data_IF_951568278780
#
_entry.id   IF_951568278780
#
_cell.length_a   1.000
_cell.length_b   1.000
_cell.length_c   1.000
_cell.angle_alpha   90.00
_cell.angle_beta   90.00
_cell.angle_gamma   90.00
#
_symmetry.space_group_name_H-M   'P 1'
#
loop_
_entity.id
_entity.type
_entity.pdbx_description
1 polymer ?
#
# COMPACT_ATOMS: atom_id res chain seq x y z
N UNK A 1 -49.46 -33.89 -11.32
CA UNK A 1 -48.35 -35.06 -11.51
C UNK A 1 -47.80 -33.96 -12.85
N UNK A 2 -46.88 -33.90 -13.00
CA UNK A 2 -45.04 -33.88 -12.22
C UNK A 2 -44.35 -32.79 -12.92
N UNK A 3 -43.60 -32.28 -11.99
CA UNK A 3 -42.32 -31.71 -12.09
C UNK A 3 -41.95 -31.24 -13.02
N UNK A 4 -41.56 -29.70 -12.49
CA UNK A 4 -40.57 -28.43 -13.18
C UNK A 4 -39.13 -29.58 -12.84
N UNK A 5 -38.12 -28.94 -13.54
CA UNK A 5 -36.48 -29.26 -12.97
C UNK A 5 -36.13 -28.31 -14.41
N UNK A 6 -35.26 -27.49 -14.44
CA UNK A 6 -33.70 -27.03 -15.21
C UNK A 6 -33.01 -26.71 -14.07
N UNK A 7 -32.53 -27.13 -13.39
CA UNK A 7 -30.96 -27.54 -13.37
C UNK A 7 -30.12 -26.44 -13.02
N UNK A 8 -29.98 -25.74 -11.59
CA UNK A 8 -28.42 -25.75 -11.60
C UNK A 8 -27.72 -24.66 -11.94
N UNK A 9 -27.28 -23.08 -12.28
CA UNK A 9 -26.42 -22.60 -11.81
C UNK A 9 -25.62 -22.07 -11.18
N UNK A 10 -25.11 -23.32 -10.33
CA UNK A 10 -24.08 -23.11 -9.06
C UNK A 10 -23.19 -22.83 -9.43
N UNK A 11 -23.04 -20.92 -9.24
CA UNK A 11 -21.86 -19.95 -9.42
C UNK A 11 -20.64 -20.33 -8.99
N UNK A 12 -19.82 -20.71 -9.38
CA UNK A 12 -18.78 -21.38 -8.94
C UNK A 12 -17.89 -20.88 -7.82
N UNK A 13 -17.75 -21.61 -6.86
CA UNK A 13 -17.20 -21.01 -5.69
C UNK A 13 -15.65 -20.52 -5.98
N UNK A 14 -15.41 -19.49 -5.75
CA UNK A 14 -14.64 -18.92 -5.16
C UNK A 14 -12.76 -19.60 -5.18
N UNK A 15 -12.13 -19.48 -5.54
CA UNK A 15 -10.41 -19.50 -5.66
C UNK A 15 -10.37 -19.21 -3.93
N UNK A 16 -10.40 -20.02 -2.98
CA UNK A 16 -9.52 -19.73 -1.84
C UNK A 16 -8.32 -19.92 -1.54
N UNK A 17 -7.17 -19.24 -2.49
CA UNK A 17 -5.74 -19.17 -2.37
C UNK A 17 -5.28 -18.28 -1.34
N UNK A 18 -4.78 -17.83 -0.59
CA UNK A 18 -3.61 -17.07 0.04
C UNK A 18 -4.35 -15.32 -0.10
N UNK A 19 -4.94 -15.72 1.00
CA UNK A 19 -5.15 -13.86 2.10
C UNK A 19 -3.47 -13.01 2.13
N UNK A 20 -2.99 -12.93 1.31
CA UNK A 20 -1.83 -12.08 1.50
C UNK A 20 -2.56 -10.94 2.70
N UNK A 21 -1.67 -10.41 3.46
CA UNK A 21 -1.69 -9.32 4.14
C UNK A 21 -2.44 -8.34 3.49
N UNK A 22 -4.02 -7.93 3.42
CA UNK A 22 -4.29 -6.50 3.14
C UNK A 22 -3.29 -5.05 3.76
N UNK A 23 -2.73 -4.67 2.46
CA UNK A 23 -2.09 -3.88 2.21
C UNK A 23 -2.63 -2.53 3.32
N UNK A 24 -2.31 -1.92 3.92
CA UNK A 24 -2.76 -0.49 4.41
C UNK A 24 -3.57 0.41 3.65
N UNK A 25 -4.66 0.77 3.90
CA UNK A 25 -5.60 1.97 2.66
C UNK A 25 -4.51 2.45 2.23
N UNK A 26 -4.38 3.18 0.84
CA UNK A 26 -3.30 4.59 0.69
C UNK A 26 -3.54 5.45 1.54
N UNK A 27 -4.11 5.67 2.16
CA UNK A 27 -4.09 7.32 2.87
C UNK A 27 -3.52 6.97 4.54
N UNK A 28 -4.06 5.83 4.98
CA UNK A 28 -3.12 5.37 6.04
C UNK A 28 -2.34 4.80 6.16
N UNK A 29 -1.65 4.45 4.66
CA UNK A 29 0.13 4.43 4.05
C UNK A 29 0.76 5.58 4.35
N UNK A 30 -0.23 6.53 3.68
CA UNK A 30 0.50 7.77 3.61
C UNK A 30 0.92 8.74 4.65
N UNK A 31 -0.22 8.80 5.51
CA UNK A 31 -0.46 9.20 7.10
C UNK A 31 1.14 8.46 7.67
N UNK A 32 1.12 7.29 7.60
CA UNK A 32 2.55 6.70 8.25
C UNK A 32 3.65 7.06 7.57
N UNK A 33 3.69 7.33 6.43
CA UNK A 33 5.12 7.89 5.56
C UNK A 33 5.69 9.02 6.19
N UNK A 34 4.66 10.59 6.00
CA UNK A 34 4.32 11.16 6.45
C UNK A 34 4.64 11.47 7.61
N UNK A 35 4.22 10.75 8.89
CA UNK A 35 4.77 10.73 10.10
C UNK A 35 5.97 10.21 10.88
N UNK A 36 6.77 9.09 10.26
CA UNK A 36 8.77 8.96 10.24
C UNK A 36 8.82 9.82 9.32
N UNK A 37 8.63 10.40 8.09
CA UNK A 37 9.40 11.39 7.74
C UNK A 37 9.72 12.97 8.51
N UNK A 38 8.81 13.66 9.41
CA UNK A 38 8.37 14.48 10.48
C UNK A 38 9.12 13.99 11.55
N UNK A 39 9.00 12.98 12.18
CA UNK A 39 10.51 12.21 13.15
C UNK A 39 11.60 11.93 12.49
N UNK A 40 11.86 11.98 11.84
CA UNK A 40 13.25 11.78 11.39
C UNK A 40 14.13 13.42 10.89
N UNK A 41 12.89 14.20 11.05
CA UNK A 41 13.52 15.97 10.93
C UNK A 41 13.67 15.95 9.69
N UNK A 42 13.01 15.22 8.15
CA UNK A 42 13.34 15.17 6.70
C UNK A 42 12.11 16.10 6.10
N UNK A 43 12.79 16.48 5.04
CA UNK A 43 12.09 17.53 4.04
C UNK A 43 11.38 16.63 2.84
N UNK A 44 10.41 16.67 1.96
CA UNK A 44 10.03 15.78 1.12
C UNK A 44 10.81 15.51 0.12
N UNK A 45 11.83 16.98 -0.36
CA UNK A 45 12.99 16.70 -1.03
C UNK A 45 14.23 15.47 -0.65
N UNK A 46 13.95 15.61 0.36
CA UNK A 46 15.15 14.73 1.21
C UNK A 46 14.71 13.23 0.70
N UNK A 47 13.53 12.65 1.28
CA UNK A 47 12.89 11.65 1.08
C UNK A 47 12.90 11.58 -0.52
N UNK A 48 12.21 12.40 -1.09
CA UNK A 48 12.40 12.27 -2.68
C UNK A 48 13.69 11.23 -3.61
N UNK A 49 14.64 12.57 -2.88
CA UNK A 49 16.09 11.77 -2.96
C UNK A 49 16.41 10.39 -3.09
N UNK A 50 16.13 10.55 -1.47
CA UNK A 50 16.25 8.79 -1.51
C UNK A 50 15.68 7.94 -1.69
N UNK A 51 14.52 8.23 -2.12
CA UNK A 51 13.74 7.19 -3.36
C UNK A 51 13.58 6.85 -5.12
N UNK A 52 15.01 8.01 -5.38
CA UNK A 52 15.26 8.13 -6.78
C UNK A 52 13.72 8.69 -7.50
N UNK A 53 12.80 9.37 -6.58
CA UNK A 53 11.60 10.27 -7.44
C UNK A 53 11.76 11.61 -7.19
N UNK A 54 10.73 12.36 -7.94
CA UNK A 54 10.12 13.58 -7.56
C UNK A 54 9.62 13.93 -6.12
N UNK A 55 10.01 15.52 -5.73
CA UNK A 55 9.14 16.03 -4.37
C UNK A 55 7.47 15.70 -4.63
N UNK A 56 7.13 16.02 -5.93
CA UNK A 56 5.73 15.59 -5.87
C UNK A 56 4.94 14.41 -5.94
N UNK A 57 5.82 12.87 -6.14
CA UNK A 57 5.49 11.65 -6.07
C UNK A 57 5.48 11.51 -4.74
N UNK A 58 6.06 11.88 -3.59
CA UNK A 58 5.96 12.23 -2.01
C UNK A 58 4.80 12.49 -1.76
N UNK A 59 4.61 13.67 -2.33
CA UNK A 59 3.68 14.49 -1.65
C UNK A 59 1.91 13.89 -2.25
N UNK A 60 2.12 13.15 -3.25
CA UNK A 60 1.17 12.31 -3.65
C UNK A 60 1.16 10.37 -2.69
N UNK A 61 2.24 10.21 -2.05
CA UNK A 61 2.16 8.80 -1.88
C UNK A 61 1.79 9.34 -0.14
N UNK A 62 1.92 10.66 0.45
CA UNK A 62 1.85 10.88 1.74
C UNK A 62 0.02 11.73 1.79
N UNK A 63 -0.30 11.84 0.95
CA UNK A 63 -1.75 12.09 0.69
C UNK A 63 -2.65 10.92 0.62
N UNK A 64 -2.04 9.48 0.02
CA UNK A 64 -2.66 8.54 -0.17
C UNK A 64 -3.39 8.25 -1.65
N UNK A 65 -3.32 9.91 -2.34
CA UNK A 65 -3.46 9.78 -4.20
C UNK A 65 -2.77 8.90 -5.19
N UNK A 66 -1.40 8.38 -4.57
CA UNK A 66 -0.65 7.23 -5.38
C UNK A 66 0.15 6.25 -4.16
N UNK A 67 0.14 5.29 -4.38
CA UNK A 67 0.59 3.99 -3.77
C UNK A 67 2.35 3.94 -4.42
N UNK A 68 3.09 3.83 -3.46
CA UNK A 68 4.59 3.53 -3.58
C UNK A 68 4.45 2.16 -4.22
N UNK A 69 5.45 1.99 -4.84
CA UNK A 69 6.08 0.64 -5.07
C UNK A 69 6.51 0.00 -4.07
N UNK A 70 6.89 -1.24 -4.10
CA UNK A 70 7.80 -1.93 -3.21
C UNK A 70 9.36 -1.36 -2.87
N UNK A 71 9.65 -1.10 -4.14
CA UNK A 71 11.34 -0.90 -3.98
C UNK A 71 11.32 0.57 -2.92
N UNK A 72 10.35 1.46 -3.51
CA UNK A 72 10.08 2.74 -3.33
C UNK A 72 9.93 2.67 -1.56
N UNK A 73 8.95 1.46 -0.88
CA UNK A 73 8.56 1.39 0.58
C UNK A 73 9.65 1.08 0.79
N UNK A 74 10.65 0.26 0.75
CA UNK A 74 12.10 -0.38 0.99
C UNK A 74 12.90 0.69 1.52
N UNK A 75 12.79 1.86 0.36
CA UNK A 75 13.99 3.19 0.05
C UNK A 75 13.97 4.11 1.30
N UNK A 76 12.22 4.25 1.21
CA UNK A 76 11.53 5.10 2.17
C UNK A 76 12.02 4.29 3.85
N UNK A 77 11.63 2.96 4.36
CA UNK A 77 11.75 2.63 5.54
C UNK A 77 13.09 2.52 5.91
N UNK A 78 13.85 2.67 4.81
CA UNK A 78 15.53 2.37 5.29
C UNK A 78 16.26 3.56 5.70
N UNK A 79 15.32 5.07 4.84
CA UNK A 79 16.11 6.21 4.83
C UNK A 79 15.42 6.72 6.04
N UNK A 80 14.34 6.57 6.69
CA UNK A 80 13.55 7.26 8.05
C UNK A 80 14.10 6.38 9.13
N UNK A 81 14.55 5.08 9.07
CA UNK A 81 14.82 4.53 10.36
C UNK A 81 13.48 3.78 10.69
N UNK A 82 12.53 3.22 9.95
CA UNK A 82 11.36 3.18 10.45
C UNK A 82 10.86 1.79 10.93
N UNK A 83 12.04 0.33 10.75
CA UNK A 83 12.21 -0.47 11.11
C UNK A 83 11.46 -1.63 10.71
N UNK A 84 11.10 -1.48 9.62
CA UNK A 84 10.04 -2.50 9.02
C UNK A 84 8.77 -1.59 8.98
N UNK A 85 8.06 -0.98 9.38
CA UNK A 85 7.25 -0.95 9.94
C UNK A 85 5.99 0.02 8.47
N UNK A 86 7.31 0.70 7.15
CA UNK A 86 6.53 0.80 6.17
C UNK A 86 6.21 -0.13 5.10
N UNK A 87 7.16 -1.67 5.27
CA UNK A 87 6.89 -2.63 4.76
C UNK A 87 5.83 -3.52 4.63
N UNK A 88 5.43 -3.51 6.30
CA UNK A 88 4.34 -4.60 6.56
C UNK A 88 2.89 -4.44 5.95
#
# INVERSE_FOLDING_TARGET
>A
MTNTTRTSRVKRLRNVEGSKPSRPAPEVFGRILAHYRERADKKQEELAAAMSVSRSHVSRFESGNRVPDRRHVEDADRFLGADGTLVK
#
